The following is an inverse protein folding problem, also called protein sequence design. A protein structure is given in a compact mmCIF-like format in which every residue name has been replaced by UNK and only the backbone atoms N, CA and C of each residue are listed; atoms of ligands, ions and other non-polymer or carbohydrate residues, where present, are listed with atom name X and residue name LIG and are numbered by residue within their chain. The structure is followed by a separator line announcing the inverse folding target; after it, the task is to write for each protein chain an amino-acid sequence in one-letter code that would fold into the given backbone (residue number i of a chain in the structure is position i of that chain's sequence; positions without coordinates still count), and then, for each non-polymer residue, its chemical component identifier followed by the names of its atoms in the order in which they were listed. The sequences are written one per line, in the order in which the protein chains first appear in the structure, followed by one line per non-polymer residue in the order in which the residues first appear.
data_IF_880025292451
#
_entry.id   IF_880025292451
#
_cell.length_a   1.000
_cell.length_b   1.000
_cell.length_c   1.000
_cell.angle_alpha   90.00
_cell.angle_beta   90.00
_cell.angle_gamma   90.00
#
_symmetry.space_group_name_H-M   'P 1'
#
loop_
_entity.id
_entity.type
_entity.pdbx_description
1 polymer ?
#
# COMPACT_ATOMS: atom_id res chain seq x y z
N UNK A 1 -1.83 66.37 -5.60
CA UNK A 1 -1.63 67.52 -4.84
C UNK A 1 -2.07 66.27 -3.50
N UNK A 2 -1.20 66.92 -2.36
CA UNK A 2 -0.77 66.94 -1.05
C UNK A 2 -0.19 65.64 -1.01
N UNK A 3 0.52 65.15 0.77
CA UNK A 3 1.84 66.03 0.96
C UNK A 3 2.76 64.74 1.68
N UNK A 4 3.51 64.74 1.65
CA UNK A 4 4.71 64.13 3.14
C UNK A 4 3.59 63.13 4.38
N UNK A 5 4.28 62.04 4.55
CA UNK A 5 5.06 62.03 5.89
C UNK A 5 6.43 61.08 5.66
N UNK A 6 7.15 62.18 5.64
CA UNK A 6 9.07 61.11 6.52
C UNK A 6 9.10 60.07 7.99
N UNK A 7 9.37 59.46 8.17
CA UNK A 7 9.85 58.89 9.51
C UNK A 7 10.73 57.85 9.19
N UNK A 8 12.03 57.71 8.88
CA UNK A 8 13.21 58.06 9.21
C UNK A 8 13.31 57.09 10.43
N UNK A 9 13.74 55.81 10.18
CA UNK A 9 14.72 54.95 10.77
C UNK A 9 16.27 54.67 10.82
N UNK A 10 17.33 55.10 11.19
CA UNK A 10 18.73 55.01 10.68
C UNK A 10 19.01 53.57 11.94
N UNK A 11 19.87 52.88 10.93
CA UNK A 11 21.23 52.33 11.35
C UNK A 11 20.59 51.09 11.77
N UNK A 12 21.72 49.63 11.24
CA UNK A 12 23.05 49.53 11.11
C UNK A 12 23.55 48.32 10.33
N UNK A 13 24.50 48.62 9.74
CA UNK A 13 25.24 47.57 8.35
C UNK A 13 26.40 46.40 9.27
N UNK A 14 26.12 45.49 8.93
CA UNK A 14 27.60 45.17 8.72
C UNK A 14 27.59 44.01 7.13
N UNK A 15 28.41 43.91 6.15
CA UNK A 15 28.84 42.94 5.27
C UNK A 15 29.51 42.03 5.59
N UNK A 16 29.54 41.02 5.41
CA UNK A 16 31.33 40.03 5.17
C UNK A 16 30.66 39.49 3.99
N UNK A 17 31.15 39.45 2.91
CA UNK A 17 31.52 38.60 1.85
C UNK A 17 32.62 37.37 1.95
N UNK A 18 32.60 36.93 1.66
CA UNK A 18 33.68 35.11 1.66
C UNK A 18 33.08 34.30 1.34
N UNK A 19 33.45 33.61 -0.13
CA UNK A 19 34.38 32.46 -0.48
C UNK A 19 33.71 31.36 0.41
N UNK A 20 33.81 30.17 -0.67
CA UNK A 20 34.05 29.57 -2.12
C UNK A 20 33.33 27.70 -2.05
N UNK A 21 32.99 27.50 -3.42
CA UNK A 21 33.06 26.30 -3.84
C UNK A 21 33.13 24.74 -3.18
N UNK A 22 32.62 24.17 -2.62
CA UNK A 22 32.74 22.41 -3.46
C UNK A 22 31.42 21.84 -2.53
N UNK A 23 30.80 20.94 -3.56
CA UNK A 23 30.58 19.52 -3.61
C UNK A 23 31.70 18.51 -4.39
N UNK A 24 31.67 17.15 -3.61
CA UNK A 24 30.63 16.43 -2.93
C UNK A 24 31.14 15.32 -1.60
N UNK A 25 30.62 14.84 -1.11
CA UNK A 25 31.26 14.11 0.06
C UNK A 25 29.91 12.82 0.08
N UNK A 26 30.33 11.74 -0.53
CA UNK A 26 29.52 10.13 -0.26
C UNK A 26 29.17 10.33 1.31
N UNK A 27 27.98 10.23 1.68
CA UNK A 27 27.31 9.59 2.78
C UNK A 27 27.92 7.91 2.93
N UNK A 28 28.91 7.41 3.45
CA UNK A 28 29.24 5.88 3.89
C UNK A 28 28.23 5.80 5.27
N UNK A 29 27.08 5.45 4.66
CA UNK A 29 25.95 4.82 5.71
C UNK A 29 26.37 3.81 6.65
N UNK A 30 26.47 4.40 8.04
CA UNK A 30 27.37 3.18 8.89
C UNK A 30 25.48 3.23 9.18
N UNK A 31 25.09 1.69 10.08
CA UNK A 31 23.97 1.56 10.44
C UNK A 31 24.16 1.64 12.34
N UNK A 32 23.18 2.41 12.90
CA UNK A 32 23.20 2.95 14.08
C UNK A 32 22.83 1.41 14.83
N UNK A 33 22.90 1.44 15.73
CA UNK A 33 23.16 0.20 17.03
C UNK A 33 21.30 -0.11 17.34
N UNK A 34 21.16 -1.21 17.25
CA UNK A 34 20.10 -2.13 17.93
C UNK A 34 19.60 -1.56 18.83
N UNK A 35 18.38 -1.02 19.00
CA UNK A 35 18.00 -1.10 20.96
C UNK A 35 17.16 -2.15 21.30
N UNK A 36 18.08 -3.44 22.26
CA UNK A 36 17.04 -4.03 22.73
C UNK A 36 15.74 -3.52 23.63
N UNK A 37 14.35 -3.93 23.52
CA UNK A 37 13.59 -4.28 24.45
C UNK A 37 13.14 -5.38 24.44
N UNK A 38 12.67 -5.89 26.22
CA UNK A 38 12.25 -6.70 26.51
C UNK A 38 10.62 -6.94 26.85
N UNK A 39 10.34 -8.26 26.54
CA UNK A 39 9.32 -8.91 27.52
C UNK A 39 8.24 -9.21 26.75
N UNK A 40 7.76 -10.46 26.32
CA UNK A 40 6.17 -10.99 26.52
C UNK A 40 5.06 -10.84 25.71
N UNK A 41 5.18 -12.28 24.83
CA UNK A 41 3.65 -12.29 23.93
C UNK A 41 4.27 -12.07 22.54
N UNK A 42 5.38 -11.16 21.95
CA UNK A 42 5.99 -11.30 20.51
C UNK A 42 6.80 -12.14 20.46
N UNK A 43 7.32 -12.67 19.04
CA UNK A 43 8.71 -13.23 19.09
C UNK A 43 9.32 -12.14 19.12
N UNK A 44 10.66 -12.20 19.83
CA UNK A 44 11.81 -11.06 19.88
C UNK A 44 12.09 -10.88 17.97
N UNK A 45 11.93 -9.61 17.78
CA UNK A 45 12.28 -9.13 16.72
C UNK A 45 13.35 -10.06 15.94
N UNK A 46 14.11 -10.08 16.62
CA UNK A 46 14.91 -11.10 15.98
C UNK A 46 14.66 -12.73 15.74
N UNK A 47 14.51 -13.32 16.55
CA UNK A 47 13.69 -14.72 15.91
C UNK A 47 12.48 -14.47 14.98
N UNK A 48 11.56 -13.32 14.74
CA UNK A 48 11.44 -12.89 13.78
C UNK A 48 11.87 -12.90 12.42
N UNK A 49 12.80 -12.37 12.73
CA UNK A 49 13.52 -11.67 11.72
C UNK A 49 14.38 -13.21 10.61
N UNK A 50 15.04 -13.89 11.62
CA UNK A 50 15.56 -15.26 11.85
C UNK A 50 14.28 -16.07 10.88
N UNK A 51 13.13 -16.47 11.35
CA UNK A 51 12.05 -17.00 10.41
C UNK A 51 11.65 -16.82 9.25
N UNK A 52 11.54 -14.96 9.49
CA UNK A 52 11.76 -14.75 7.65
C UNK A 52 12.50 -14.91 6.76
N UNK A 53 13.89 -15.06 7.46
CA UNK A 53 15.11 -14.96 6.71
C UNK A 53 15.34 -16.65 5.84
N UNK A 54 14.75 -17.54 6.60
CA UNK A 54 14.30 -18.76 6.56
C UNK A 54 12.81 -19.07 5.61
N UNK A 55 12.80 -18.27 5.02
CA UNK A 55 11.21 -18.05 4.63
C UNK A 55 10.02 -18.46 4.86
N UNK A 56 9.78 -18.08 6.12
CA UNK A 56 8.50 -18.34 6.84
C UNK A 56 7.53 -17.43 6.59
N UNK A 57 6.53 -17.23 5.30
CA UNK A 57 5.88 -16.53 4.77
C UNK A 57 5.29 -15.41 6.06
N UNK A 58 4.74 -15.90 6.93
CA UNK A 58 3.95 -15.27 8.46
C UNK A 58 4.59 -14.31 8.76
N UNK A 59 6.07 -14.98 8.90
CA UNK A 59 7.26 -14.11 9.30
C UNK A 59 7.77 -13.02 8.81
N UNK A 60 7.55 -13.18 7.71
CA UNK A 60 7.90 -11.92 6.65
C UNK A 60 6.67 -11.08 6.59
N UNK A 61 5.74 -11.95 6.66
CA UNK A 61 4.39 -10.62 6.49
C UNK A 61 4.28 -9.80 8.15
N UNK A 62 4.81 -10.39 8.73
CA UNK A 62 5.11 -9.69 10.75
C UNK A 62 6.53 -8.34 10.09
N UNK A 63 7.53 -9.34 9.82
CA UNK A 63 8.58 -8.17 9.64
C UNK A 63 8.25 -7.26 8.66
N UNK A 64 7.57 -7.28 7.52
CA UNK A 64 6.57 -6.30 6.66
C UNK A 64 6.41 -5.32 7.49
N UNK A 65 5.32 -5.33 8.30
CA UNK A 65 4.12 -4.73 9.06
C UNK A 65 5.38 -4.11 10.00
N UNK A 66 6.64 -4.98 10.72
CA UNK A 66 7.42 -4.05 11.76
C UNK A 66 8.14 -2.82 10.90
N UNK A 67 8.28 -2.74 10.23
CA UNK A 67 9.18 -1.98 9.09
C UNK A 67 8.45 -0.69 8.52
N UNK A 68 7.12 -1.24 8.27
CA UNK A 68 5.88 -0.43 7.82
C UNK A 68 5.74 0.63 8.80
N UNK A 69 5.25 0.33 9.83
CA UNK A 69 4.76 0.54 11.05
C UNK A 69 5.90 1.62 12.19
N UNK A 70 7.31 0.87 11.72
CA UNK A 70 8.60 1.16 12.52
C UNK A 70 8.01 0.68 14.58
N UNK A 71 7.61 -0.90 14.55
CA UNK A 71 7.01 -1.46 15.53
C UNK A 71 8.14 -2.74 15.77
N UNK A 72 9.39 -2.01 16.79
CA UNK A 72 10.15 -2.79 17.06
C UNK A 72 11.56 -2.37 16.27
N UNK A 73 11.45 -2.26 14.86
CA UNK A 73 12.85 -1.20 14.30
C UNK A 73 11.98 0.34 13.94
N UNK A 74 13.13 0.30 13.52
CA UNK A 74 12.57 1.89 12.75
C UNK A 74 11.96 1.85 11.45
N UNK A 75 11.54 2.66 11.28
CA UNK A 75 10.18 3.06 9.70
C UNK A 75 11.22 2.79 8.74
N UNK A 76 10.69 1.23 7.72
CA UNK A 76 11.86 1.37 6.21
C UNK A 76 11.12 1.08 5.51
N UNK A 77 10.52 1.59 4.69
CA UNK A 77 9.46 0.99 3.74
C UNK A 77 9.79 0.23 2.80
N UNK A 78 11.29 0.50 2.07
CA UNK A 78 11.66 -0.36 1.24
C UNK A 78 11.56 -1.16 1.58
N UNK A 79 11.88 -1.76 3.11
CA UNK A 79 12.25 -3.03 3.77
C UNK A 79 11.05 -3.99 4.24
N UNK A 80 9.78 -2.75 4.16
CA UNK A 80 8.50 -3.34 4.35
C UNK A 80 8.15 -4.03 2.98
N UNK A 81 8.24 -3.11 1.31
CA UNK A 81 8.13 -3.72 0.74
C UNK A 81 8.65 -5.30 0.33
N UNK A 82 9.60 -4.94 0.49
CA UNK A 82 10.50 -6.08 -0.15
C UNK A 82 9.68 -7.19 1.14
N UNK A 83 9.68 -7.84 2.13
CA UNK A 83 9.49 -8.63 3.02
C UNK A 83 7.96 -8.49 2.82
N UNK A 84 7.27 -7.91 2.25
CA UNK A 84 5.47 -7.81 2.04
C UNK A 84 6.00 -8.51 0.38
N UNK A 85 6.70 -8.21 -0.30
CA UNK A 85 6.55 -9.01 -1.66
C UNK A 85 6.97 -10.19 -1.73
N UNK A 86 8.03 -10.72 -0.67
CA UNK A 86 8.28 -12.07 -0.29
C UNK A 86 7.35 -13.29 0.05
N UNK A 87 6.67 -12.41 1.01
CA UNK A 87 5.22 -13.52 1.51
C UNK A 87 4.31 -13.45 0.93
N UNK A 88 4.18 -12.38 -0.36
CA UNK A 88 3.21 -12.18 -1.37
C UNK A 88 3.49 -13.39 -2.76
N UNK A 89 4.55 -13.52 -2.71
CA UNK A 89 4.79 -14.50 -3.34
C UNK A 89 4.76 -16.25 -2.96
N UNK A 90 5.06 -16.12 -2.11
CA UNK A 90 4.30 -17.54 -1.25
C UNK A 90 2.55 -17.44 -1.04
N UNK A 91 1.71 -16.53 -1.48
CA UNK A 91 0.85 -16.92 -1.38
C UNK A 91 0.15 -16.34 0.17
N UNK A 92 0.72 -15.39 0.44
CA UNK A 92 0.33 -14.78 1.80
C UNK A 92 -0.72 -13.40 1.56
N UNK A 93 -1.63 -13.64 1.50
CA UNK A 93 -2.80 -13.08 0.92
C UNK A 93 -2.98 -11.46 1.70
N UNK A 94 -2.70 -11.31 2.74
CA UNK A 94 -2.29 -9.94 3.64
C UNK A 94 -1.23 -9.19 2.88
N UNK A 95 -0.13 -10.15 2.69
CA UNK A 95 1.35 -9.53 2.27
C UNK A 95 0.82 -9.02 0.56
N UNK A 96 0.35 -9.87 0.23
CA UNK A 96 0.24 -9.35 -1.28
C UNK A 96 -0.77 -7.76 -1.59
N UNK A 97 -1.91 -8.02 -0.41
CA UNK A 97 -2.52 -6.85 0.09
C UNK A 97 -2.27 -5.49 0.36
N UNK A 98 -0.50 -5.88 1.43
CA UNK A 98 -0.01 -4.70 1.90
C UNK A 98 0.90 -4.27 0.64
N UNK A 99 1.64 -4.93 -0.12
CA UNK A 99 2.57 -4.94 -1.08
C UNK A 99 1.68 -4.54 -1.97
N UNK A 100 0.27 -4.59 -2.63
CA UNK A 100 -0.37 -3.74 -3.56
C UNK A 100 -0.93 -2.20 -3.40
N UNK A 101 -0.95 -2.05 -1.95
CA UNK A 101 -1.33 -0.64 -1.48
C UNK A 101 0.19 0.26 -1.77
N UNK A 102 1.13 -0.49 -1.53
CA UNK A 102 2.61 -0.14 -1.85
C UNK A 102 2.65 0.39 -3.26
N UNK A 103 2.68 -0.24 -3.59
CA UNK A 103 2.38 -0.41 -5.56
C UNK A 103 2.12 0.78 -5.44
N UNK A 104 0.30 0.61 -5.49
CA UNK A 104 -0.61 1.65 -5.76
C UNK A 104 0.19 3.07 -5.31
N UNK A 105 0.34 3.55 -4.46
CA UNK A 105 0.99 4.69 -3.73
C UNK A 105 2.34 4.90 -3.74
N UNK A 106 3.16 4.03 -4.69
CA UNK A 106 4.30 4.44 -4.63
C UNK A 106 5.72 4.52 -3.27
N UNK A 107 5.15 3.30 -2.25
CA UNK A 107 5.63 3.84 -1.00
C UNK A 107 6.65 2.76 -0.63
N UNK A 108 8.06 3.20 -0.82
CA UNK A 108 8.94 2.08 -0.44
C UNK A 108 9.21 1.19 -1.96
N UNK A 109 8.15 1.24 -3.11
CA UNK A 109 8.75 0.93 -4.28
C UNK A 109 7.95 1.98 -5.49
N UNK A 110 8.44 1.64 -6.41
CA UNK A 110 7.85 2.55 -8.16
C UNK A 110 6.69 2.22 -7.86
N UNK A 111 5.61 3.51 -8.29
CA UNK A 111 4.14 3.65 -8.43
C UNK A 111 3.56 2.34 -9.27
N UNK A 112 2.87 2.12 -9.55
CA UNK A 112 2.20 1.60 -10.56
C UNK A 112 1.05 0.83 -10.43
N UNK A 113 -0.22 1.38 -10.81
CA UNK A 113 -1.38 1.07 -10.47
C UNK A 113 -1.86 -1.05 -10.99
N UNK A 114 -1.08 -1.04 -12.26
CA UNK A 114 -1.02 -1.98 -13.22
C UNK A 114 -0.55 -3.28 -12.50
N UNK A 115 0.51 -2.83 -11.89
CA UNK A 115 1.16 -4.10 -10.61
C UNK A 115 0.55 -4.38 -9.31
N UNK A 116 -0.05 -2.94 -9.21
CA UNK A 116 -0.89 -3.04 -7.93
C UNK A 116 -2.51 -3.91 -8.03
N UNK A 117 -2.85 -3.72 -9.26
CA UNK A 117 -4.14 -4.59 -9.05
C UNK A 117 -3.88 -6.24 -9.83
N UNK A 118 -2.29 -6.29 -10.34
CA UNK A 118 -2.26 -8.20 -10.00
C UNK A 118 -2.52 -8.45 -8.98
N UNK A 119 -1.91 -7.90 -7.68
CA UNK A 119 -1.39 -7.71 -6.64
C UNK A 119 -2.87 -7.95 -5.63
N UNK A 120 -3.31 -7.00 -5.72
CA UNK A 120 -4.81 -7.01 -5.25
C UNK A 120 -5.21 -8.21 -5.74
N UNK A 121 -5.56 -8.82 -6.90
CA UNK A 121 -6.36 -9.68 -7.49
C UNK A 121 -5.54 -11.11 -7.05
N UNK A 122 -4.66 -11.43 -6.76
CA UNK A 122 -4.06 -12.31 -5.97
C UNK A 122 -4.71 -12.71 -4.84
N UNK A 123 -4.84 -11.21 -4.06
CA UNK A 123 -5.28 -11.48 -2.61
C UNK A 123 -6.94 -11.70 -2.50
N UNK A 124 -7.65 -10.70 -3.57
CA UNK A 124 -9.08 -11.14 -3.58
C UNK A 124 -9.43 -12.58 -4.30
N UNK A 125 -8.44 -13.01 -4.98
CA UNK A 125 -9.05 -14.84 -5.22
C UNK A 125 -8.48 -15.76 -4.19
N UNK A 126 -7.65 -15.24 -3.11
CA UNK A 126 -7.89 -16.10 -1.48
C UNK A 126 -8.72 -15.75 -0.80
N UNK A 127 -10.11 -14.84 -1.05
CA UNK A 127 -11.34 -14.52 -0.39
C UNK A 127 -10.48 -13.54 0.30
N UNK A 128 -9.48 -12.34 -0.03
CA UNK A 128 -9.36 -10.83 0.82
C UNK A 128 -10.26 -9.94 0.42
N UNK A 129 -11.51 -9.93 1.35
CA UNK A 129 -12.76 -9.09 1.19
C UNK A 129 -12.12 -7.13 0.63
N UNK A 130 -10.97 -6.84 1.82
CA UNK A 130 -10.65 -5.71 1.34
C UNK A 130 -9.81 -5.86 -0.57
N UNK A 131 -9.52 -6.36 -0.85
CA UNK A 131 -8.56 -6.43 -2.20
C UNK A 131 -9.50 -6.48 -2.94
N UNK A 132 -10.65 -7.74 -2.81
CA UNK A 132 -12.17 -7.66 -3.64
C UNK A 132 -12.43 -6.09 -4.14
N UNK A 133 -12.67 -5.67 -2.82
CA UNK A 133 -13.37 -4.09 -2.87
C UNK A 133 -12.57 -2.91 -4.00
N UNK A 134 -11.11 -3.46 -3.35
CA UNK A 134 -9.78 -2.39 -4.59
C UNK A 134 -9.94 -3.02 -5.57
N UNK A 135 -9.87 -3.98 -6.24
CA UNK A 135 -10.13 -4.68 -7.57
C UNK A 135 -11.07 -4.22 -8.52
N UNK A 136 -12.38 -3.63 -7.22
CA UNK A 136 -13.50 -3.35 -8.15
C UNK A 136 -13.60 -1.71 -8.29
N UNK A 137 -12.75 -1.30 -7.08
CA UNK A 137 -13.09 0.24 -7.53
C UNK A 137 -12.02 0.24 -8.57
N UNK A 138 -10.33 -0.16 -8.84
CA UNK A 138 -9.47 -0.15 -9.81
C UNK A 138 -10.42 -0.09 -11.05
N UNK A 139 -11.42 -1.13 -11.43
CA UNK A 139 -12.34 -1.21 -12.65
C UNK A 139 -13.19 -0.31 -12.70
N UNK A 140 -14.03 0.61 -11.73
CA UNK A 140 -14.63 1.69 -11.87
C UNK A 140 -14.29 3.04 -12.06
N UNK A 141 -12.54 3.15 -11.63
CA UNK A 141 -11.67 4.46 -11.66
C UNK A 141 -11.26 4.10 -13.25
N UNK A 142 -11.19 2.70 -14.07
CA UNK A 142 -9.95 2.62 -14.94
C UNK A 142 -8.91 2.86 -14.23
N UNK A 143 -8.27 2.26 -13.07
CA UNK A 143 -6.95 2.88 -12.49
C UNK A 143 -5.98 1.52 -12.78
N UNK A 144 -5.17 1.19 -13.94
CA UNK A 144 -4.07 0.10 -14.09
C UNK A 144 -4.62 -0.46 -15.09
N UNK A 145 -5.97 -0.43 -15.21
CA UNK A 145 -6.93 -1.38 -16.22
C UNK A 145 -8.01 -0.37 -17.01
N UNK A 146 -8.47 -0.43 -18.22
CA UNK A 146 -9.58 -0.27 -18.80
C UNK A 146 -11.24 -0.20 -17.62
N UNK A 147 -11.74 1.04 -17.70
CA UNK A 147 -12.73 0.73 -16.59
C UNK A 147 -13.76 -0.19 -17.46
N UNK A 148 -14.60 -1.29 -16.32
CA UNK A 148 -15.27 -1.69 -16.25
C UNK A 148 -16.39 -2.08 -15.22
N UNK A 149 -17.73 -1.50 -15.39
CA UNK A 149 -18.03 -1.50 -14.17
C UNK A 149 -19.00 -2.63 -13.86
N UNK A 150 -19.04 -3.48 -14.90
CA UNK A 150 -19.61 -5.22 -14.67
C UNK A 150 -18.59 -6.11 -14.24
N UNK A 151 -17.49 -5.59 -14.35
CA UNK A 151 -16.35 -6.44 -13.20
C UNK A 151 -15.78 -6.08 -12.38
N UNK A 152 -16.05 -4.89 -12.32
CA UNK A 152 -16.50 -4.03 -10.87
C UNK A 152 -17.64 -4.73 -10.37
N UNK A 153 -18.56 -4.49 -10.68
CA UNK A 153 -19.78 -5.13 -9.76
C UNK A 153 -19.73 -6.63 -9.57
N UNK A 154 -19.12 -7.34 -10.24
CA UNK A 154 -19.50 -9.07 -9.57
C UNK A 154 -18.04 -9.16 -8.83
N UNK A 155 -17.17 -8.07 -8.47
CA UNK A 155 -15.78 -8.16 -7.09
C UNK A 155 -16.63 -7.38 -6.20
N UNK A 156 -17.73 -6.64 -6.43
CA UNK A 156 -17.83 -5.98 -5.09
C UNK A 156 -19.25 -7.13 -4.40
N UNK A 157 -20.06 -8.25 -5.59
CA UNK A 157 -20.58 -9.15 -4.64
C UNK A 157 -19.76 -9.75 -3.71
N UNK A 158 -18.69 -10.01 -4.24
CA UNK A 158 -18.30 -11.14 -3.43
C UNK A 158 -17.37 -10.28 -2.24
N UNK A 159 -16.96 -8.80 -2.40
CA UNK A 159 -16.95 -7.93 -1.23
C UNK A 159 -17.43 -7.93 -0.27
N UNK A 160 -18.82 -7.76 -0.76
CA UNK A 160 -19.90 -7.79 0.49
C UNK A 160 -20.07 -9.35 1.14
N UNK A 161 -20.05 -10.04 0.33
CA UNK A 161 -20.03 -11.99 1.00
C UNK A 161 -18.96 -11.30 2.11
N UNK A 162 -17.97 -10.79 2.36
CA UNK A 162 -16.66 -10.79 3.12
C UNK A 162 -16.76 -10.06 4.10
N UNK A 163 -18.08 -9.17 4.09
CA UNK A 163 -17.81 -7.82 5.09
C UNK A 163 -17.02 -7.26 4.63
N UNK A 164 -16.55 -6.65 3.43
CA UNK A 164 -15.91 -5.43 3.04
C UNK A 164 -16.12 -4.20 3.36
N UNK A 165 -15.65 -3.38 4.03
CA UNK A 165 -16.42 -2.02 4.55
C UNK A 165 -17.17 -1.22 3.39
N UNK A 166 -18.07 -0.61 3.53
CA UNK A 166 -18.73 0.20 2.11
C UNK A 166 -19.00 -0.47 0.58
N UNK A 167 -18.61 -2.32 1.02
CA UNK A 167 -18.88 -2.69 -0.25
C UNK A 167 -20.65 -3.13 -0.73
N UNK A 168 -21.67 -2.79 0.00
CA UNK A 168 -22.90 -2.96 -0.36
C UNK A 168 -23.16 -1.82 -0.59
N UNK A 169 -22.54 -0.53 -0.54
CA UNK A 169 -23.22 0.63 -0.77
C UNK A 169 -22.51 0.91 -2.19
N UNK A 170 -21.37 0.51 -2.45
CA UNK A 170 -20.47 0.59 -3.56
C UNK A 170 -21.80 -0.57 -4.64
N UNK A 171 -21.68 -1.50 -4.44
CA UNK A 171 -22.14 -2.61 -5.13
C UNK A 171 -23.91 -1.92 -5.57
N UNK A 172 -24.46 -1.22 -4.90
CA UNK A 172 -25.86 -0.94 -4.99
C UNK A 172 -25.76 0.46 -6.19
N UNK A 173 -24.83 1.07 -5.99
CA UNK A 173 -24.39 2.57 -6.89
C UNK A 173 -24.01 2.11 -8.02
N UNK A 174 -23.24 1.12 -8.03
CA UNK A 174 -22.38 -0.08 -9.73
C UNK A 174 -23.73 -0.34 -10.34
N UNK A 175 -24.17 -1.35 -9.17
CA UNK A 175 -25.57 -2.01 -9.84
C UNK A 175 -27.09 -0.90 -10.72
N UNK A 176 -26.71 0.30 -9.77
CA UNK A 176 -27.57 0.65 -10.56
C UNK A 176 -27.15 1.36 -11.46
N UNK A 177 -25.97 1.95 -11.98
CA UNK A 177 -25.05 2.10 -13.34
C UNK A 177 -25.24 1.76 -14.26
N UNK A 178 -25.14 -0.19 -14.01
CA UNK A 178 -24.40 -0.87 -14.97
C UNK A 178 -26.05 -1.66 -15.49
N UNK A 179 -27.12 -1.27 -15.11
CA UNK A 179 -29.11 -1.48 -15.02
C UNK A 179 -28.74 -3.07 -15.68
N UNK A 180 -29.26 -3.34 -17.13
CA UNK A 180 -29.47 -4.59 -17.78
C UNK A 180 -28.68 -5.52 -17.75
N UNK A 181 -27.19 -5.01 -17.71
CA UNK A 181 -26.12 -6.25 -17.19
C UNK A 181 -25.51 -6.40 -15.90
N UNK A 182 -26.89 -6.42 -15.32
CA UNK A 182 -26.54 -7.05 -13.66
C UNK A 182 -26.38 -8.32 -13.74
N UNK A 183 -27.25 -9.02 -14.86
CA UNK A 183 -27.14 -10.47 -14.86
C UNK A 183 -25.70 -10.92 -15.44
N UNK A 184 -25.14 -10.17 -16.18
CA UNK A 184 -23.50 -10.42 -16.48
C UNK A 184 -22.72 -10.39 -15.27
N UNK A 185 -22.75 -9.25 -14.36
CA UNK A 185 -22.05 -9.53 -13.59
C UNK A 185 -22.34 -10.42 -12.19
N UNK A 186 -23.47 -10.54 -12.01
CA UNK A 186 -23.65 -11.69 -11.19
C UNK A 186 -23.00 -13.32 -12.02
N UNK A 187 -23.47 -13.65 -13.53
CA UNK A 187 -22.53 -14.68 -13.81
C UNK A 187 -21.24 -14.64 -13.64
N UNK A 188 -20.29 -13.34 -13.56
CA UNK A 188 -19.57 -13.38 -13.61
C UNK A 188 -18.69 -12.90 -12.69
N UNK A 189 -19.48 -12.80 -11.11
CA UNK A 189 -19.08 -13.11 -10.18
C UNK A 189 -19.32 -14.79 -9.87
N UNK A 190 -20.18 -15.43 -9.57
CA UNK A 190 -20.14 -16.88 -9.64
C UNK A 190 -19.09 -17.84 -10.33
N UNK A 191 -18.53 -17.08 -11.66
CA UNK A 191 -17.48 -17.81 -12.14
C UNK A 191 -16.25 -17.35 -11.18
N UNK A 192 -16.12 -16.25 -10.74
CA UNK A 192 -14.91 -15.93 -10.10
C UNK A 192 -14.63 -17.03 -9.05
N UNK A 193 -16.09 -16.86 -8.43
CA UNK A 193 -16.36 -17.56 -6.49
C UNK A 193 -15.61 -19.29 -7.12
N UNK A 194 -16.38 -19.72 -8.12
CA UNK A 194 -15.80 -21.08 -8.84
C UNK A 194 -14.49 -21.19 -8.81
N UNK A 195 -13.80 -20.35 -9.66
CA UNK A 195 -12.14 -20.30 -9.79
C UNK A 195 -11.49 -20.15 -8.42
N UNK A 196 -11.98 -19.23 -7.66
CA UNK A 196 -11.67 -19.42 -6.18
C UNK A 196 -11.46 -20.62 -5.39
N UNK A 197 -12.58 -21.14 -5.62
CA UNK A 197 -12.83 -22.71 -5.04
C UNK A 197 -11.65 -23.80 -5.51
N UNK A 198 -11.36 -23.47 -6.62
CA UNK A 198 -10.78 -24.49 -7.28
C UNK A 198 -9.09 -24.54 -6.90
N UNK A 199 -9.09 -22.89 -6.37
CA UNK A 199 -7.28 -22.66 -6.16
C UNK A 199 -7.21 -23.20 -4.37
N UNK A 200 -8.12 -23.82 -3.83
CA UNK A 200 -7.74 -24.03 -2.56
C UNK A 200 -7.26 -25.80 -2.35
#
# INVERSE_FOLDING_TARGET
MRKFVLLLAMAIAVAAQGCNESKPATQVHTPPAQQKTSGTAAMSFEKMKAAAENGDARAQSALGYAYDVGHGVEQNLESAAHWYQQAGEQGHANAQFNFAEMLRDGAGVPQSAENALAWYTKAAMQGHSKAQYNVAMMHVKGEGVAADNVTAYAWLVLAATGDAEGADQALEIVGKGIGDRKNDGDALAEKIKTEMKIAE
#
